data_IF_675915484615
#
_entry.id   IF_675915484615
#
_cell.length_a   1.000
_cell.length_b   1.000
_cell.length_c   1.000
_cell.angle_alpha   90.00
_cell.angle_beta   90.00
_cell.angle_gamma   90.00
#
_symmetry.space_group_name_H-M   'P 1'
#
loop_
_entity.id
_entity.type
_entity.pdbx_description
1 polymer ?
#
# COMPACT_ATOMS: atom_id res chain seq x y z
N UNK A 1 -3.46 16.07 -15.54
CA UNK A 1 -4.29 16.21 -14.11
C UNK A 1 -4.64 16.72 -12.65
N UNK A 2 -5.88 17.33 -12.25
CA UNK A 2 -5.70 18.29 -10.82
C UNK A 2 -4.86 17.10 -9.55
N UNK A 3 -3.60 17.59 -9.04
CA UNK A 3 -2.82 17.39 -8.47
C UNK A 3 -3.52 16.87 -6.72
N UNK A 4 -5.02 17.41 -6.52
CA UNK A 4 -5.93 17.87 -5.17
C UNK A 4 -6.47 16.12 -5.52
N UNK A 5 -6.73 15.34 -6.56
CA UNK A 5 -7.39 14.01 -6.89
C UNK A 5 -5.93 12.62 -6.47
N UNK A 6 -4.61 13.25 -6.68
CA UNK A 6 -3.86 12.30 -6.10
C UNK A 6 -3.78 12.71 -4.81
N UNK A 7 -3.93 13.62 -4.42
CA UNK A 7 -3.88 13.76 -2.84
C UNK A 7 -4.56 13.09 -1.98
N UNK A 8 -6.09 13.14 -2.27
CA UNK A 8 -7.21 12.84 -2.47
C UNK A 8 -6.90 10.92 -2.11
N UNK A 9 -6.57 10.43 -3.46
CA UNK A 9 -6.39 9.14 -3.23
C UNK A 9 -5.49 8.29 -2.33
N UNK A 10 -4.26 9.43 -2.57
CA UNK A 10 -3.15 8.72 -0.97
C UNK A 10 -3.68 9.05 -0.02
N UNK A 11 -4.70 9.87 0.68
CA UNK A 11 -5.29 10.17 2.05
C UNK A 11 -6.24 8.56 2.26
N UNK A 12 -6.52 8.40 0.98
CA UNK A 12 -7.45 6.61 1.50
C UNK A 12 -7.19 6.22 1.10
N UNK A 13 -6.24 6.05 0.71
CA UNK A 13 -4.71 4.33 0.08
C UNK A 13 -4.38 4.69 1.82
N UNK A 14 -3.87 5.73 2.41
CA UNK A 14 -3.29 5.49 3.66
C UNK A 14 -3.95 5.29 4.97
N UNK A 15 -5.57 5.92 4.46
CA UNK A 15 -6.38 5.59 5.47
C UNK A 15 -7.06 3.45 5.52
N UNK A 16 -7.12 3.75 4.59
CA UNK A 16 -6.71 1.73 3.90
C UNK A 16 -5.87 0.63 4.77
N UNK A 17 -4.50 1.41 4.84
CA UNK A 17 -3.21 0.76 4.74
C UNK A 17 -2.97 0.59 6.46
N UNK A 18 -3.35 2.09 6.92
CA UNK A 18 -2.95 2.37 8.43
C UNK A 18 -3.18 1.69 9.41
N UNK A 19 -4.60 1.15 9.41
CA UNK A 19 -5.29 0.63 10.60
C UNK A 19 -5.01 -1.36 10.45
N UNK A 20 -4.86 -1.65 9.39
CA UNK A 20 -3.66 -3.01 9.03
C UNK A 20 -2.33 -2.92 9.74
N UNK A 21 -1.80 -1.74 9.11
CA UNK A 21 -0.16 -1.87 9.43
C UNK A 21 -0.17 -1.64 11.07
N UNK A 22 -1.07 -0.44 11.80
CA UNK A 22 -0.81 -0.59 13.02
C UNK A 22 -1.97 -1.02 13.87
N UNK A 23 -2.41 -2.13 14.01
CA UNK A 23 -3.22 -3.72 14.28
C UNK A 23 -1.79 -4.69 14.12
N UNK A 24 -1.29 -5.28 12.74
CA UNK A 24 -0.60 -6.19 12.51
C UNK A 24 0.81 -6.25 12.46
N UNK A 25 1.75 -5.04 12.03
CA UNK A 25 2.63 -5.08 12.53
C UNK A 25 3.09 -4.86 14.12
N UNK A 26 2.54 -4.58 15.25
CA UNK A 26 2.84 -4.93 16.47
C UNK A 26 2.18 -6.05 16.92
N UNK A 27 1.62 -6.75 16.05
CA UNK A 27 1.10 -8.40 16.70
C UNK A 27 2.21 -9.59 15.96
N UNK A 28 3.35 -9.32 15.35
CA UNK A 28 4.21 -10.03 14.70
C UNK A 28 5.37 -9.39 14.99
N UNK A 29 5.47 -8.63 15.51
CA UNK A 29 7.34 -7.58 15.40
C UNK A 29 7.41 -7.18 16.47
N UNK A 30 8.04 -6.47 16.74
CA UNK A 30 8.82 -5.43 18.50
C UNK A 30 8.49 -4.13 18.22
N UNK A 31 7.69 -3.55 16.70
CA UNK A 31 7.56 -2.39 16.68
C UNK A 31 6.29 -2.35 17.79
N UNK A 32 6.03 -0.41 17.71
CA UNK A 32 5.11 -0.30 19.00
C UNK A 32 3.88 0.35 17.91
N UNK A 33 2.62 0.43 17.99
CA UNK A 33 1.59 0.80 17.29
C UNK A 33 2.24 2.17 16.52
N UNK A 34 2.93 3.10 17.54
CA UNK A 34 3.27 4.54 16.57
C UNK A 34 4.06 4.22 15.75
N UNK A 35 5.69 3.41 15.51
CA UNK A 35 6.19 3.09 14.84
C UNK A 35 5.47 2.39 13.89
N UNK A 36 4.79 1.83 13.91
CA UNK A 36 3.91 0.97 12.86
C UNK A 36 3.15 1.89 11.94
N UNK A 37 2.26 3.19 12.88
CA UNK A 37 1.61 3.80 11.55
C UNK A 37 2.73 4.85 11.12
N UNK A 38 4.22 5.15 11.25
CA UNK A 38 5.21 6.04 11.03
C UNK A 38 5.78 5.27 9.30
N UNK A 39 6.00 4.19 10.03
CA UNK A 39 5.98 3.16 8.89
C UNK A 39 5.16 2.78 7.77
N UNK A 40 3.76 2.96 7.57
CA UNK A 40 2.90 2.95 6.79
C UNK A 40 2.63 4.17 6.53
N UNK A 41 2.72 5.15 7.37
CA UNK A 41 3.16 6.33 6.85
C UNK A 41 4.30 7.31 5.58
N UNK A 42 5.35 6.48 5.98
CA UNK A 42 6.31 6.35 4.64
C UNK A 42 6.28 5.94 3.81
N UNK A 43 5.95 4.16 3.50
CA UNK A 43 5.72 3.73 2.84
C UNK A 43 4.62 3.56 1.54
N UNK A 44 3.04 4.59 2.14
CA UNK A 44 2.01 4.79 1.80
C UNK A 44 2.59 5.44 0.39
N UNK A 45 3.43 6.33 0.18
CA UNK A 45 3.34 7.18 -0.85
C UNK A 45 4.66 6.35 -2.28
N UNK A 46 4.82 5.86 -1.66
CA UNK A 46 6.22 5.29 -2.37
C UNK A 46 5.35 4.07 -3.01
N UNK A 47 4.46 3.36 -2.41
CA UNK A 47 3.77 1.98 -3.09
C UNK A 47 2.75 2.56 -4.16
N UNK A 48 1.91 3.73 -3.51
CA UNK A 48 0.92 4.27 -4.52
C UNK A 48 1.66 4.68 -5.84
N UNK A 49 2.51 5.54 -5.23
CA UNK A 49 3.25 5.81 -6.76
C UNK A 49 3.99 4.54 -7.64
N UNK A 50 4.63 3.70 -7.07
CA UNK A 50 5.12 2.49 -7.94
C UNK A 50 4.05 1.75 -8.30
N UNK A 51 2.93 1.23 -7.69
CA UNK A 51 1.72 0.08 -8.29
C UNK A 51 0.81 0.83 -8.72
N UNK A 52 0.37 1.88 -7.86
CA UNK A 52 -1.36 2.14 -8.58
C UNK A 52 -1.43 3.40 -9.38
N UNK A 53 -0.02 3.95 -9.46
CA UNK A 53 0.20 5.20 -10.53
C UNK A 53 0.88 4.77 -11.81
N UNK A 54 1.83 3.86 -11.89
CA UNK A 54 2.60 3.49 -12.76
C UNK A 54 2.10 2.14 -13.29
N UNK A 55 2.04 0.91 -12.32
CA UNK A 55 1.51 -0.60 -12.82
C UNK A 55 0.53 -0.68 -12.99
N UNK A 56 -0.54 -0.05 -12.06
CA UNK A 56 -2.19 -0.22 -12.10
C UNK A 56 -2.79 0.26 -13.92
N UNK A 57 -2.85 1.21 -14.26
CA UNK A 57 -3.22 1.76 -15.41
C UNK A 57 -2.68 1.51 -16.80
N UNK A 58 -1.45 0.84 -16.87
CA UNK A 58 -0.38 0.14 -17.50
C UNK A 58 -1.19 -1.50 -17.53
N UNK A 59 -0.97 -2.18 -17.04
CA UNK A 59 -1.16 -3.45 -17.01
C UNK A 59 -2.26 -4.18 -15.65
N UNK A 60 -3.06 -3.51 -15.54
CA UNK A 60 -4.66 -3.78 -15.04
C UNK A 60 -4.31 -4.17 -13.05
N UNK A 61 -5.45 -4.51 -12.04
CA UNK A 61 -5.23 -4.99 -10.99
C UNK A 61 -4.40 -6.09 -10.42
N UNK A 62 -4.53 -7.23 -11.00
CA UNK A 62 -3.52 -8.32 -10.53
C UNK A 62 -2.04 -8.00 -10.97
N UNK A 63 -1.67 -7.09 -11.76
CA UNK A 63 -0.27 -6.42 -12.06
C UNK A 63 0.21 -5.75 -10.59
N UNK A 64 -1.02 -4.63 -10.24
CA UNK A 64 -0.66 -3.60 -9.86
C UNK A 64 -0.78 -3.99 -7.88
N UNK A 65 -1.58 -5.23 -7.76
CA UNK A 65 -1.16 -5.78 -6.82
C UNK A 65 -0.22 -6.83 -6.51
N UNK A 66 0.36 -7.69 -7.67
CA UNK A 66 1.56 -8.02 -7.84
C UNK A 66 2.81 -6.75 -7.52
N UNK A 67 2.60 -5.73 -7.84
CA UNK A 67 3.51 -4.83 -7.84
C UNK A 67 3.52 -4.21 -6.12
N UNK A 68 2.66 -3.88 -5.47
CA UNK A 68 2.50 -3.97 -4.27
C UNK A 68 3.19 -4.85 -3.38
N UNK A 69 2.87 -6.47 -3.52
CA UNK A 69 3.01 -7.12 -2.29
C UNK A 69 4.62 -6.73 -2.56
N UNK A 70 5.52 -7.32 -3.77
CA UNK A 70 6.78 -6.85 -4.12
C UNK A 70 7.50 -5.87 -3.34
N UNK A 71 6.90 -4.71 -3.56
CA UNK A 71 7.19 -3.10 -3.58
C UNK A 71 7.01 -2.99 -1.62
N UNK A 72 6.33 -3.87 -0.99
CA UNK A 72 5.66 -3.87 0.53
C UNK A 72 7.18 -4.71 1.44
N UNK A 73 7.33 -5.68 0.69
CA UNK A 73 7.91 -6.89 0.89
C UNK A 73 9.23 -6.17 0.66
N UNK A 74 10.11 -5.52 -0.29
CA UNK A 74 11.10 -4.70 -0.05
C UNK A 74 11.19 -3.53 0.80
N UNK A 75 10.41 -3.01 1.29
CA UNK A 75 10.13 -1.63 2.00
C UNK A 75 10.22 -2.50 3.34
N UNK A 76 9.20 -3.28 3.53
CA UNK A 76 9.54 -4.35 4.82
C UNK A 76 10.97 -4.59 5.61
N UNK A 77 11.54 -5.42 4.70
CA UNK A 77 13.06 -5.43 4.36
C UNK A 77 14.09 -4.24 5.11
N UNK A 78 13.91 -3.30 4.09
CA UNK A 78 14.85 -2.05 4.13
C UNK A 78 14.31 -1.60 5.61
N UNK A 79 13.02 -2.01 6.15
CA UNK A 79 12.86 -1.34 7.61
C UNK A 79 13.41 -1.70 8.33
N UNK A 80 13.26 -3.34 8.23
CA UNK A 80 14.37 -4.18 9.72
C UNK A 80 15.54 -3.55 9.55
N UNK A 81 16.24 -3.02 8.70
CA UNK A 81 17.96 -2.52 8.07
C UNK A 81 18.12 -1.38 9.20
N UNK A 82 16.99 -0.17 9.45
CA UNK A 82 16.78 0.93 9.03
C UNK A 82 16.60 1.49 10.67
N UNK A 83 15.13 -0.08 11.39
CA UNK A 83 14.94 -0.25 12.64
C UNK A 83 15.72 -0.81 13.81
N UNK A 84 16.87 -1.33 13.12
CA UNK A 84 17.04 -2.82 14.02
C UNK A 84 16.15 -4.03 14.37
N UNK A 85 14.46 -3.69 13.88
CA UNK A 85 13.83 -4.74 14.23
C UNK A 85 13.56 -6.11 13.80
N UNK A 86 13.05 -7.07 14.72
CA UNK A 86 12.36 -7.75 13.43
C UNK A 86 10.99 -8.00 12.94
N UNK A 87 11.02 -7.34 11.63
CA UNK A 87 9.67 -6.93 11.00
C UNK A 87 8.54 -7.91 10.76
N UNK A 88 8.39 -9.36 10.41
CA UNK A 88 7.39 -10.02 11.23
C UNK A 88 8.06 -10.76 11.03
N UNK A 89 6.84 -12.16 11.55
CA UNK A 89 6.99 -13.46 11.55
C UNK A 89 6.63 -14.31 10.11
N UNK A 90 6.72 -15.42 9.67
CA UNK A 90 6.28 -15.87 8.24
C UNK A 90 4.85 -16.59 8.47
N UNK A 91 4.28 -16.47 9.46
CA UNK A 91 2.85 -16.59 9.63
C UNK A 91 2.05 -15.08 9.48
N UNK A 92 2.66 -14.28 10.26
CA UNK A 92 2.20 -13.02 10.57
C UNK A 92 1.89 -12.08 9.12
N UNK A 93 3.12 -12.40 8.13
CA UNK A 93 3.38 -11.56 6.46
C UNK A 93 2.48 -12.35 5.85
N UNK A 94 1.78 -13.53 5.93
CA UNK A 94 0.79 -13.94 5.01
C UNK A 94 -0.71 -12.93 5.55
N UNK A 95 -0.36 -13.49 6.63
CA UNK A 95 -1.86 -12.92 7.29
C UNK A 95 -2.09 -11.29 6.95
N UNK A 96 -1.12 -10.20 7.26
CA UNK A 96 -0.74 -9.26 6.64
C UNK A 96 -1.10 -8.79 5.19
N UNK A 97 -0.61 -9.80 4.38
CA UNK A 97 -0.23 -9.26 2.94
C UNK A 97 -2.02 -9.90 2.51
N UNK A 98 -2.41 -11.14 3.20
CA UNK A 98 -4.27 -11.21 2.87
C UNK A 98 -4.92 -9.97 2.82
N UNK A 99 -4.45 -9.26 4.17
CA UNK A 99 -5.58 -8.67 4.54
C UNK A 99 -5.66 -7.16 3.82
N UNK A 100 -4.45 -6.73 3.22
CA UNK A 100 -3.80 -5.64 2.44
C UNK A 100 -4.46 -5.87 1.23
N UNK A 101 -4.16 -7.11 0.68
CA UNK A 101 -4.47 -7.26 -0.33
C UNK A 101 -6.06 -7.04 -1.04
N UNK A 102 -7.23 -7.46 -0.27
CA UNK A 102 -8.46 -7.21 -0.07
C UNK A 102 -9.08 -6.59 -0.03
N UNK A 103 -8.05 -5.22 1.03
CA UNK A 103 -8.62 -3.73 0.59
C UNK A 103 -7.96 -3.18 -0.43
N UNK A 104 -6.55 -3.51 -1.51
CA UNK A 104 -6.24 -2.98 -2.47
C UNK A 104 -6.53 -3.38 -3.44
N UNK A 105 -7.84 -4.43 -3.32
CA UNK A 105 -8.40 -5.05 -4.93
C UNK A 105 -9.29 -4.07 -5.18
N UNK A 106 -10.59 -3.51 -3.68
CA UNK A 106 -11.25 -2.72 -3.67
C UNK A 106 -10.62 -1.26 -4.25
N UNK A 107 -9.58 -0.75 -3.80
CA UNK A 107 -8.89 0.46 -3.94
C UNK A 107 -8.59 0.65 -5.35
N UNK A 108 -7.96 -0.78 -6.06
CA UNK A 108 -7.54 -0.46 -7.58
C UNK A 108 -9.36 -0.21 -8.43
N UNK A 109 -9.86 -0.81 -8.25
CA UNK A 109 -11.19 -0.32 -8.85
C UNK A 109 -11.85 0.73 -8.59
N UNK A 110 -11.76 1.63 -7.52
CA UNK A 110 -12.13 2.59 -7.08
C UNK A 110 -11.24 3.79 -8.10
N UNK A 111 -9.71 3.37 -7.93
CA UNK A 111 -8.85 4.01 -8.91
C UNK A 111 -9.26 4.26 -10.44
N UNK A 112 -9.02 2.84 -10.89
CA UNK A 112 -9.76 2.82 -12.34
C UNK A 112 -10.77 3.83 -12.49
N UNK A 113 -11.90 3.12 -11.87
CA UNK A 113 -12.94 4.42 -12.24
C UNK A 113 -13.15 5.86 -11.86
N UNK A 114 -12.14 6.45 -11.09
CA UNK A 114 -12.68 7.76 -10.70
C UNK A 114 -11.30 8.70 -11.25
N UNK A 115 -10.24 8.00 -10.94
CA UNK A 115 -8.48 8.80 -11.99
C UNK A 115 -8.11 8.04 -13.20
N UNK A 116 -8.51 6.87 -13.17
CA UNK A 116 -8.00 6.31 -14.58
C UNK A 116 -9.05 6.59 -15.65
N UNK A 117 -10.40 6.05 -15.55
CA UNK A 117 -11.25 6.36 -16.33
C UNK A 117 -11.73 7.27 -17.15
N UNK A 118 -11.60 8.30 -16.14
CA UNK A 118 -12.56 9.74 -17.13
C UNK A 118 -11.10 10.27 -18.48
N UNK A 119 -10.00 9.58 -17.90
CA UNK A 119 -8.77 9.65 -19.66
C UNK A 119 -9.64 9.31 -21.14
N UNK A 120 -10.18 8.28 -20.70
CA UNK A 120 -11.09 8.07 -22.49
C UNK A 120 -12.20 9.13 -22.63
N UNK A 121 -12.71 9.68 -21.42
CA UNK A 121 -14.19 10.39 -21.87
C UNK A 121 -13.89 12.40 -22.29
N UNK A 122 -12.37 12.54 -22.06
CA UNK A 122 -11.60 13.95 -22.96
C UNK A 122 -11.24 13.98 -23.79
N UNK A 123 -11.61 13.06 -24.86
CA UNK A 123 -11.04 12.98 -26.16
C UNK A 123 -12.42 13.16 -27.11
#
# INVERSE_FOLDING_TARGET
MPVARHINALITKFLLFAPVMGVLLPAFSSLNVAEAIMTALLMTPVVYILADVIVLPRQGTWAAMAADIIVTILLLWEATTFLGEKVLAPPGTVLVAATIGAGEWYFHQFLLRTLFNRRGREK
#
